data_IF_448496015172
#
_entry.id   IF_448496015172
#
_cell.length_a   1.000
_cell.length_b   1.000
_cell.length_c   1.000
_cell.angle_alpha   90.00
_cell.angle_beta   90.00
_cell.angle_gamma   90.00
#
_symmetry.space_group_name_H-M   'P 1'
#
loop_
_entity.id
_entity.type
_entity.pdbx_description
1 polymer ?
#
# COMPACT_ATOMS: atom_id res chain seq x y z
N UNK A 1 16.00 -2.84 -77.92
CA UNK A 1 17.03 -3.89 -77.28
C UNK A 1 17.54 -2.96 -76.34
N UNK A 2 16.85 -1.95 -75.92
CA UNK A 2 17.49 -1.34 -74.14
C UNK A 2 16.33 -2.19 -73.23
N UNK A 3 15.52 -2.75 -73.20
CA UNK A 3 14.79 -3.15 -71.79
C UNK A 3 15.91 -4.14 -71.48
N UNK A 4 16.53 -5.35 -72.30
CA UNK A 4 16.99 -6.29 -71.85
C UNK A 4 18.50 -6.18 -71.07
N UNK A 5 18.77 -4.79 -71.44
CA UNK A 5 19.91 -4.28 -70.80
C UNK A 5 19.63 -3.68 -69.13
N UNK A 6 18.55 -2.97 -69.25
CA UNK A 6 17.96 -2.57 -68.12
C UNK A 6 17.61 -3.26 -66.88
N UNK A 7 17.17 -4.66 -66.96
CA UNK A 7 16.82 -5.92 -66.63
C UNK A 7 18.08 -7.03 -65.65
N UNK A 8 19.40 -6.61 -66.68
CA UNK A 8 20.77 -7.07 -66.17
C UNK A 8 21.28 -6.77 -65.23
N UNK A 9 21.37 -5.47 -65.33
CA UNK A 9 21.92 -4.32 -64.55
C UNK A 9 21.02 -4.43 -63.00
N UNK A 10 20.05 -4.43 -63.34
CA UNK A 10 19.01 -4.52 -61.52
C UNK A 10 19.38 -5.84 -60.77
N UNK A 11 19.61 -6.72 -61.84
CA UNK A 11 19.83 -8.29 -61.35
C UNK A 11 20.73 -8.37 -61.33
N UNK A 12 22.08 -7.79 -61.63
CA UNK A 12 23.15 -7.89 -60.41
C UNK A 12 23.53 -6.74 -59.52
N UNK A 13 22.55 -6.11 -59.32
CA UNK A 13 22.57 -5.05 -58.15
C UNK A 13 21.83 -5.71 -57.07
N UNK A 14 20.87 -6.67 -56.95
CA UNK A 14 20.34 -7.31 -56.29
C UNK A 14 21.39 -8.35 -55.61
N UNK A 15 22.00 -9.21 -56.31
CA UNK A 15 22.79 -10.73 -56.21
C UNK A 15 24.45 -9.59 -55.25
N UNK A 16 24.14 -8.54 -55.23
CA UNK A 16 25.51 -7.67 -55.01
C UNK A 16 24.97 -7.27 -53.36
N UNK A 17 23.72 -7.22 -53.21
CA UNK A 17 23.53 -6.44 -52.24
C UNK A 17 22.61 -7.62 -51.30
N UNK A 18 22.44 -8.73 -51.91
CA UNK A 18 22.56 -9.78 -50.71
C UNK A 18 23.76 -10.34 -50.49
N UNK A 19 24.48 -10.80 -50.96
CA UNK A 19 26.22 -11.15 -50.98
C UNK A 19 26.90 -10.28 -49.83
N UNK A 20 26.43 -8.58 -49.85
CA UNK A 20 27.36 -8.26 -48.60
C UNK A 20 26.53 -8.16 -47.20
N UNK A 21 25.36 -8.56 -47.46
CA UNK A 21 24.63 -8.44 -45.76
C UNK A 21 24.65 -9.77 -45.54
N UNK A 22 24.95 -11.03 -46.19
CA UNK A 22 25.30 -12.11 -45.89
C UNK A 22 27.08 -12.57 -44.86
N UNK A 23 27.66 -11.36 -45.01
CA UNK A 23 28.93 -11.31 -44.41
C UNK A 23 29.56 -10.10 -43.41
N UNK A 24 27.94 -10.13 -42.62
CA UNK A 24 27.71 -9.17 -40.82
C UNK A 24 28.49 -10.14 -40.42
N UNK A 25 29.70 -10.07 -39.75
CA UNK A 25 30.49 -10.77 -38.62
C UNK A 25 29.24 -10.41 -37.71
N UNK A 26 28.61 -11.54 -37.44
CA UNK A 26 27.84 -11.63 -35.55
C UNK A 26 29.00 -10.78 -34.61
N UNK A 27 28.27 -9.71 -34.58
CA UNK A 27 29.07 -9.05 -32.93
C UNK A 27 29.11 -10.08 -31.62
N UNK A 28 29.98 -10.04 -31.11
CA UNK A 28 30.09 -10.97 -29.73
C UNK A 28 28.77 -10.24 -28.83
N UNK A 29 28.44 -11.73 -28.57
CA UNK A 29 27.45 -11.52 -27.57
C UNK A 29 27.43 -10.72 -26.49
N UNK A 30 27.01 -9.80 -26.09
CA UNK A 30 27.27 -8.83 -24.92
C UNK A 30 27.32 -9.81 -23.75
N UNK A 31 28.41 -9.52 -23.24
CA UNK A 31 28.81 -10.86 -21.58
C UNK A 31 27.42 -10.73 -20.91
N UNK A 32 27.19 -11.89 -20.51
CA UNK A 32 26.29 -12.26 -19.61
C UNK A 32 26.22 -11.29 -18.34
N UNK A 33 25.83 -10.47 -18.11
CA UNK A 33 25.73 -9.60 -16.73
C UNK A 33 25.43 -11.14 -15.73
N UNK A 34 26.13 -11.55 -14.80
CA UNK A 34 25.41 -11.98 -13.66
C UNK A 34 24.80 -11.17 -12.67
N UNK A 35 23.56 -10.78 -13.16
CA UNK A 35 22.92 -10.28 -11.97
C UNK A 35 22.94 -10.98 -10.64
N UNK A 36 23.43 -10.63 -9.69
CA UNK A 36 23.51 -10.99 -8.31
C UNK A 36 22.14 -11.56 -7.86
N UNK A 37 22.07 -12.86 -7.47
CA UNK A 37 20.59 -13.29 -7.15
C UNK A 37 19.92 -12.73 -6.09
N UNK A 38 18.27 -12.74 -6.58
CA UNK A 38 17.60 -11.82 -5.44
C UNK A 38 17.78 -12.33 -4.15
N UNK A 39 17.89 -11.46 -3.72
CA UNK A 39 18.11 -11.24 -2.17
C UNK A 39 16.64 -11.61 -1.74
N UNK A 40 16.40 -12.78 -1.00
CA UNK A 40 15.51 -13.42 -0.76
C UNK A 40 15.02 -12.57 0.67
N UNK A 41 14.48 -11.82 0.69
CA UNK A 41 14.12 -11.26 2.36
C UNK A 41 13.45 -12.31 3.26
N UNK A 42 14.16 -11.95 4.57
CA UNK A 42 13.36 -13.75 4.80
C UNK A 42 11.45 -12.85 5.14
N UNK A 43 11.33 -14.03 5.58
CA UNK A 43 9.68 -13.78 5.85
C UNK A 43 9.65 -12.79 6.87
N UNK A 44 8.75 -12.02 6.74
CA UNK A 44 8.18 -10.40 8.14
C UNK A 44 7.61 -11.41 8.98
N UNK A 45 7.53 -11.59 10.28
CA UNK A 45 7.19 -12.00 11.81
C UNK A 45 6.02 -11.55 11.77
N UNK A 46 5.07 -12.56 11.89
CA UNK A 46 3.62 -12.87 11.79
C UNK A 46 3.25 -11.51 13.09
N UNK A 47 2.40 -10.69 12.26
CA UNK A 47 1.81 -9.65 13.39
C UNK A 47 0.87 -10.52 14.06
N UNK A 48 1.05 -10.28 15.38
CA UNK A 48 -0.09 -10.60 16.51
C UNK A 48 -1.02 -9.50 16.42
N UNK A 49 -2.40 -9.73 16.69
CA UNK A 49 -3.88 -9.03 16.33
C UNK A 49 -3.19 -8.43 17.78
N UNK A 50 -2.53 -8.13 18.71
CA UNK A 50 -2.05 -7.53 20.26
C UNK A 50 -0.80 -6.82 19.90
N UNK A 51 0.23 -6.85 18.97
CA UNK A 51 1.07 -6.36 19.13
C UNK A 51 1.06 -4.54 19.04
N UNK A 52 1.98 -4.44 19.73
CA UNK A 52 2.47 -2.79 19.90
C UNK A 52 2.62 -2.22 18.91
N UNK A 53 2.00 -1.13 18.52
CA UNK A 53 2.16 -0.41 17.45
C UNK A 53 0.50 0.64 17.24
N UNK A 54 1.05 1.48 15.89
CA UNK A 54 -0.11 1.90 15.48
C UNK A 54 -0.92 1.38 13.99
N UNK A 55 -2.24 1.60 13.79
CA UNK A 55 -2.61 1.61 12.60
C UNK A 55 -3.08 2.84 12.19
N UNK A 56 -2.60 2.81 10.94
CA UNK A 56 -2.84 4.51 10.43
C UNK A 56 -3.47 4.24 9.10
N UNK A 57 -4.78 4.80 8.93
CA UNK A 57 -5.74 4.65 7.80
C UNK A 57 -4.98 5.41 6.79
N UNK A 58 -5.49 5.07 5.33
CA UNK A 58 -5.10 5.02 3.83
C UNK A 58 -5.83 6.32 3.66
N UNK A 59 -6.89 6.83 3.95
CA UNK A 59 -7.78 8.08 3.72
C UNK A 59 -7.41 8.88 5.71
N UNK A 60 -6.62 10.24 5.40
CA UNK A 60 -7.00 10.80 5.68
C UNK A 60 -8.35 11.90 6.41
N UNK A 61 -9.04 11.86 7.65
CA UNK A 61 -10.37 12.36 7.63
C UNK A 61 -10.24 13.37 8.24
N UNK A 62 -11.29 14.44 8.31
CA UNK A 62 -11.41 15.35 9.77
C UNK A 62 -12.90 15.68 9.80
N UNK A 63 -13.33 15.18 11.29
CA UNK A 63 -14.66 15.73 11.60
C UNK A 63 -14.11 17.17 13.09
N UNK A 64 -15.19 17.98 12.33
CA UNK A 64 -15.33 19.26 12.71
C UNK A 64 -13.85 19.70 12.67
N UNK A 65 -12.44 19.82 13.70
CA UNK A 65 -11.51 20.59 14.30
C UNK A 65 -10.80 19.14 13.95
N UNK A 66 -10.92 18.03 14.27
CA UNK A 66 -10.05 16.61 14.83
C UNK A 66 -9.46 15.85 13.58
N UNK A 67 -8.67 15.65 12.81
CA UNK A 67 -8.43 14.80 11.89
C UNK A 67 -7.65 13.41 12.31
N UNK A 68 -8.03 12.56 11.97
CA UNK A 68 -7.77 11.31 12.51
C UNK A 68 -6.88 10.62 11.97
N UNK A 69 -5.95 10.54 12.86
CA UNK A 69 -4.49 9.97 12.48
C UNK A 69 -4.26 8.14 12.41
N UNK A 70 -4.91 7.72 13.29
CA UNK A 70 -4.59 5.88 13.00
C UNK A 70 -5.26 5.73 14.86
N UNK A 71 -5.43 4.57 15.00
CA UNK A 71 -5.34 3.83 15.99
C UNK A 71 -4.38 2.80 16.51
N UNK A 72 -4.74 2.42 17.94
CA UNK A 72 -3.35 1.60 18.95
C UNK A 72 -4.27 0.23 19.22
N UNK A 73 -4.12 -0.42 19.41
CA UNK A 73 -4.26 -1.57 20.50
C UNK A 73 -3.94 -2.10 21.36
N UNK A 74 -2.73 -1.92 21.47
CA UNK A 74 -1.97 -2.49 22.66
C UNK A 74 -0.83 -1.19 23.36
N UNK A 75 -0.21 -0.89 24.13
CA UNK A 75 -0.91 -1.55 26.01
C UNK A 75 -2.57 -1.59 26.02
N UNK A 76 -3.16 -0.39 25.34
CA UNK A 76 -4.09 -0.15 25.74
C UNK A 76 -5.18 0.71 24.01
N UNK A 77 -6.35 0.47 23.78
CA UNK A 77 -6.70 0.01 22.53
C UNK A 77 -7.62 1.46 22.73
N UNK A 78 -7.44 2.62 21.76
CA UNK A 78 -7.22 4.12 21.46
C UNK A 78 -7.26 4.43 20.30
N UNK A 79 -7.80 5.52 20.03
CA UNK A 79 -7.74 6.25 18.33
C UNK A 79 -7.29 7.63 18.87
N UNK A 80 -6.44 7.89 17.64
CA UNK A 80 -5.91 9.45 17.34
C UNK A 80 -6.37 10.31 16.65
N UNK A 81 -6.57 11.15 17.18
CA UNK A 81 -6.86 12.67 16.16
C UNK A 81 -5.34 13.85 16.20
N UNK A 82 -5.39 14.63 15.28
CA UNK A 82 -4.63 15.57 15.47
C UNK A 82 -5.52 16.75 14.96
N UNK A 83 -4.97 17.63 15.68
CA UNK A 83 -5.88 18.92 15.96
C UNK A 83 -5.51 19.80 15.37
N UNK A 84 -6.05 21.24 14.50
CA UNK A 84 -5.34 22.09 14.30
C UNK A 84 -4.55 22.66 14.26
N UNK A 85 -3.77 22.65 15.44
CA UNK A 85 -2.21 23.02 15.62
C UNK A 85 -1.36 21.90 16.06
N UNK A 86 -1.53 20.88 15.29
CA UNK A 86 -0.63 19.80 15.05
C UNK A 86 -0.36 18.61 16.29
N UNK A 87 -1.39 19.63 17.26
CA UNK A 87 -1.35 18.49 18.47
C UNK A 87 -2.48 17.48 18.72
N UNK A 88 -1.83 16.20 18.91
CA UNK A 88 -2.09 14.94 19.06
C UNK A 88 -3.20 14.82 20.27
N UNK A 89 -4.67 14.27 19.98
CA UNK A 89 -5.10 13.96 21.35
C UNK A 89 -5.53 12.12 20.97
N UNK A 90 -5.29 11.35 21.86
CA UNK A 90 -5.77 10.20 22.44
C UNK A 90 -6.82 10.12 22.98
N UNK A 91 -7.69 9.46 22.58
CA UNK A 91 -9.17 8.51 23.27
C UNK A 91 -9.57 6.95 23.18
N UNK A 92 -9.47 7.37 24.73
CA UNK A 92 -9.38 5.85 25.09
C UNK A 92 -10.68 4.84 24.43
N UNK A 93 -10.45 3.75 24.15
CA UNK A 93 -11.99 3.41 23.89
C UNK A 93 -12.39 2.02 25.23
N UNK A 94 -13.74 2.61 25.27
CA UNK A 94 -14.77 1.82 26.90
C UNK A 94 -14.99 0.42 26.02
N UNK A 95 -15.00 -0.22 24.81
CA UNK A 95 -15.05 -0.76 24.62
C UNK A 95 -13.99 -1.23 23.44
N UNK A 96 -13.43 -2.81 23.78
CA UNK A 96 -12.56 -3.31 22.84
C UNK A 96 -13.02 -4.70 22.69
N UNK A 97 -13.49 -5.35 21.44
CA UNK A 97 -13.27 -6.62 20.84
C UNK A 97 -12.48 -6.85 20.66
N UNK A 98 -11.44 -7.52 20.37
CA UNK A 98 -10.28 -7.50 19.48
C UNK A 98 -10.34 -9.48 19.12
N UNK A 99 -10.29 -9.92 17.90
CA UNK A 99 -10.56 -11.20 17.93
C UNK A 99 -9.50 -11.81 16.87
N UNK A 100 -9.02 -13.02 16.67
CA UNK A 100 -8.43 -13.55 15.47
C UNK A 100 -8.60 -12.43 14.22
N UNK A 101 -9.50 -12.37 14.12
CA UNK A 101 -9.46 -12.06 12.56
C UNK A 101 -10.56 -10.86 12.65
N UNK A 102 -10.90 -10.14 13.59
CA UNK A 102 -12.04 -9.18 13.96
C UNK A 102 -11.76 -7.97 15.04
N UNK A 103 -12.21 -7.16 14.32
CA UNK A 103 -11.75 -5.96 15.47
C UNK A 103 -13.08 -4.98 15.69
N UNK A 104 -13.47 -4.74 17.14
CA UNK A 104 -14.93 -3.46 17.43
C UNK A 104 -13.84 -2.79 18.38
N UNK A 105 -14.32 -1.41 18.42
CA UNK A 105 -13.64 -0.57 19.24
C UNK A 105 -14.85 0.38 19.02
N UNK A 106 -15.25 0.91 20.31
CA UNK A 106 -16.10 2.00 20.64
C UNK A 106 -15.26 3.13 22.00
N UNK A 107 -15.17 4.34 21.21
CA UNK A 107 -14.81 5.15 21.55
C UNK A 107 -15.35 6.56 22.04
N UNK A 108 -15.47 6.80 23.40
CA UNK A 108 -16.35 8.37 23.18
C UNK A 108 -15.65 9.27 23.65
N UNK A 109 -15.68 10.57 23.64
CA UNK A 109 -15.14 11.98 23.24
C UNK A 109 -16.17 12.81 23.86
N UNK A 110 -15.80 13.52 24.77
CA UNK A 110 -16.99 15.21 24.49
C UNK A 110 -16.58 16.01 23.08
N UNK A 111 -15.73 16.01 22.41
CA UNK A 111 -15.45 17.10 21.74
C UNK A 111 -15.54 16.29 20.26
N UNK A 112 -14.96 15.29 20.30
CA UNK A 112 -15.03 14.77 19.11
C UNK A 112 -16.40 13.74 18.65
N UNK A 113 -17.19 13.16 19.67
CA UNK A 113 -18.21 12.24 19.52
C UNK A 113 -18.36 10.68 20.22
N UNK A 114 -18.50 10.34 19.24
CA UNK A 114 -18.65 8.53 19.42
C UNK A 114 -18.16 8.38 18.60
N UNK A 115 -17.04 7.66 18.40
CA UNK A 115 -15.99 6.83 17.16
C UNK A 115 -16.17 5.03 17.75
N UNK A 116 -16.87 4.70 16.34
CA UNK A 116 -17.06 3.27 16.54
C UNK A 116 -16.41 2.64 15.10
N UNK A 117 -15.56 1.83 15.33
CA UNK A 117 -14.51 1.29 14.56
C UNK A 117 -14.69 -0.63 14.55
N UNK A 118 -15.41 -0.81 13.30
CA UNK A 118 -16.14 -2.24 13.00
C UNK A 118 -15.09 -2.79 12.11
N UNK A 119 -13.79 -4.00 11.99
CA UNK A 119 -12.87 -4.14 11.22
C UNK A 119 -12.15 -5.39 10.73
N UNK A 120 -12.02 -6.02 10.48
CA UNK A 120 -11.24 -7.66 10.00
C UNK A 120 -10.38 -7.32 9.30
N UNK A 121 -9.10 -8.24 9.97
CA UNK A 121 -7.83 -8.22 9.91
C UNK A 121 -7.44 -9.09 8.58
N UNK A 122 -6.84 -8.37 8.20
CA UNK A 122 -6.57 -9.13 5.97
C UNK A 122 -5.35 -9.56 6.46
N UNK A 123 -4.27 -9.37 7.35
CA UNK A 123 -3.15 -10.39 7.12
C UNK A 123 -2.50 -10.06 8.28
N UNK A 124 -1.53 -11.21 9.26
CA UNK A 124 -1.11 -11.29 10.28
C UNK A 124 0.59 -10.99 10.34
N UNK A 125 0.79 -10.82 8.63
CA UNK A 125 2.21 -10.69 8.65
C UNK A 125 2.95 -9.01 9.19
N UNK A 126 3.81 -8.62 10.02
CA UNK A 126 3.76 -6.83 10.01
C UNK A 126 4.86 -7.00 8.68
N UNK A 127 4.34 -5.98 8.32
CA UNK A 127 5.33 -5.92 6.99
C UNK A 127 6.01 -4.17 7.01
N UNK A 128 6.43 -3.70 6.22
CA UNK A 128 7.01 -2.35 6.35
C UNK A 128 6.11 -1.40 5.65
N UNK A 129 6.29 -0.04 5.87
CA UNK A 129 5.51 0.82 4.90
C UNK A 129 5.10 0.94 3.60
N UNK A 130 5.93 0.42 3.04
CA UNK A 130 6.11 -0.40 2.03
C UNK A 130 4.63 -1.69 1.26
N UNK A 131 4.36 -1.84 2.39
CA UNK A 131 3.24 -3.58 2.34
C UNK A 131 1.73 -3.32 2.51
N UNK A 132 1.26 -3.98 1.74
CA UNK A 132 -1.09 -3.61 1.79
C UNK A 132 -1.08 -3.57 3.27
N UNK A 133 -1.84 -3.09 3.14
CA UNK A 133 -3.38 -2.79 4.38
C UNK A 133 -3.17 -4.35 5.30
N UNK A 134 -3.26 -4.08 6.38
CA UNK A 134 -3.22 -5.18 7.35
C UNK A 134 -4.78 -5.42 8.18
N UNK A 135 -5.58 -3.93 7.78
CA UNK A 135 -6.73 -4.16 8.45
C UNK A 135 -7.62 -3.39 7.48
N UNK A 136 -9.12 -4.01 7.34
CA UNK A 136 -9.89 -2.63 6.73
C UNK A 136 -10.79 -2.87 7.52
N UNK A 137 -11.20 -1.54 7.81
CA UNK A 137 -12.45 -1.41 8.80
C UNK A 137 -13.36 -0.05 8.36
N UNK A 138 -14.74 -0.18 8.67
CA UNK A 138 -15.61 1.11 8.80
C UNK A 138 -15.49 1.81 10.05
N UNK A 139 -15.30 2.92 9.67
CA UNK A 139 -15.22 4.10 11.26
C UNK A 139 -15.97 4.87 10.35
N UNK A 140 -16.89 4.72 11.88
CA UNK A 140 -18.28 5.47 12.03
C UNK A 140 -17.99 6.41 13.30
N UNK A 141 -18.13 8.00 12.83
CA UNK A 141 -18.16 8.91 14.39
C UNK A 141 -19.51 9.75 14.20
N UNK A 142 -20.14 9.71 15.19
CA UNK A 142 -21.47 10.16 16.16
C UNK A 142 -21.06 11.44 16.65
N UNK A 143 -22.15 12.65 16.38
CA UNK A 143 -22.45 13.45 17.18
C UNK A 143 -22.70 12.98 18.87
N UNK A 144 -22.14 14.09 19.81
CA UNK A 144 -23.38 13.66 20.96
C UNK A 144 -24.94 13.89 20.57
N UNK A 145 -25.34 14.12 20.29
CA UNK A 145 -27.10 14.07 19.77
C UNK A 145 -27.28 12.83 18.54
N UNK A 146 -25.95 11.75 18.48
CA UNK A 146 -25.99 10.97 17.39
C UNK A 146 -26.07 10.84 16.17
N UNK A 147 -26.04 12.38 15.69
CA UNK A 147 -25.97 12.53 13.71
C UNK A 147 -24.50 11.78 13.61
N UNK A 148 -24.43 10.93 12.23
CA UNK A 148 -23.62 10.34 12.04
C UNK A 148 -22.79 11.67 10.83
N UNK A 149 -21.45 11.99 12.00
CA UNK A 149 -20.89 13.33 11.25
C UNK A 149 -19.67 12.65 10.14
N UNK A 150 -19.70 10.93 10.21
CA UNK A 150 -18.61 10.27 9.08
C UNK A 150 -18.63 8.85 9.33
N UNK A 151 -18.75 8.01 8.31
CA UNK A 151 -19.01 6.47 8.22
C UNK A 151 -18.61 5.95 6.42
N UNK A 152 -17.83 5.86 6.79
CA UNK A 152 -16.53 5.41 5.39
C UNK A 152 -15.64 4.12 5.97
N UNK A 153 -15.74 3.20 5.07
CA UNK A 153 -14.62 2.02 4.91
C UNK A 153 -13.37 2.49 4.38
N UNK A 154 -12.33 2.29 5.43
CA UNK A 154 -11.03 2.61 4.92
C UNK A 154 -9.98 1.22 5.26
N UNK A 155 -8.90 1.44 4.47
CA UNK A 155 -7.78 0.07 4.78
C UNK A 155 -6.69 0.71 5.85
N UNK A 156 -6.02 0.39 6.70
CA UNK A 156 -5.07 0.45 8.36
C UNK A 156 -4.04 -0.34 7.56
N UNK A 157 -2.66 0.27 7.65
CA UNK A 157 -1.42 0.10 7.72
C UNK A 157 -1.12 -0.24 8.79
N UNK A 158 -0.57 -1.22 9.02
CA UNK A 158 0.32 -1.30 10.36
C UNK A 158 1.63 -0.45 10.77
N UNK A 159 1.63 0.12 11.46
CA UNK A 159 3.50 0.32 11.91
C UNK A 159 3.92 0.23 13.40
N UNK A 160 5.13 -0.43 13.33
CA UNK A 160 5.35 -0.82 14.70
C UNK A 160 5.46 0.66 15.67
N UNK A 161 5.29 0.44 16.88
CA UNK A 161 5.39 1.16 17.95
C UNK A 161 6.93 1.61 18.62
N UNK A 162 7.41 3.03 18.27
CA UNK A 162 8.94 3.25 18.96
C UNK A 162 8.88 2.92 20.30
#
# INVERSE_FOLDING_TARGET
MRRKRLLLVLALGIAGAILVMRRRPSAPAPPEQHLPPPVVKPPAPPLQVDAEGSYVPGYRFTVNRFRFTGLSLRPEALVTFATGSGAEQSVVCLEAVIRVDTLHLRCDDPQVGTVTIDGTFLTRLATTRLDAAVLTAVVTVRSGSGEVLYNVRDRFEWQPGH
#
